data_IF_644487136241
#
_entry.id   IF_644487136241
#
_cell.length_a   1.000
_cell.length_b   1.000
_cell.length_c   1.000
_cell.angle_alpha   90.00
_cell.angle_beta   90.00
_cell.angle_gamma   90.00
#
_symmetry.space_group_name_H-M   'P 1'
#
loop_
_entity.id
_entity.type
_entity.pdbx_description
1 polymer ?
#
# COMPACT_ATOMS: atom_id res chain seq x y z
N UNK A 1 21.40 -47.34 -6.99
CA UNK A 1 21.54 -48.44 -5.23
C UNK A 1 20.62 -47.62 -4.06
N UNK A 2 19.34 -48.14 -4.24
CA UNK A 2 18.24 -47.58 -3.51
C UNK A 2 18.10 -47.20 -1.69
N UNK A 3 17.66 -46.55 -1.76
CA UNK A 3 17.29 -45.82 -0.45
C UNK A 3 16.33 -46.33 0.55
N UNK A 4 16.82 -47.13 1.64
CA UNK A 4 15.79 -48.06 2.36
C UNK A 4 14.28 -47.21 2.48
N UNK A 5 13.83 -47.88 2.94
CA UNK A 5 12.03 -48.01 3.80
C UNK A 5 11.75 -49.04 5.12
N UNK A 6 11.88 -48.69 6.28
CA UNK A 6 11.54 -49.96 7.68
C UNK A 6 12.17 -49.00 8.91
N UNK A 7 11.24 -47.86 8.77
CA UNK A 7 9.74 -48.58 9.97
C UNK A 7 10.86 -48.54 11.68
N UNK A 8 9.41 -49.10 12.33
CA UNK A 8 8.20 -48.00 12.62
C UNK A 8 8.33 -47.73 14.30
N UNK A 9 7.86 -46.61 14.52
CA UNK A 9 7.59 -46.46 15.75
C UNK A 9 8.09 -44.84 16.53
N UNK A 10 7.07 -43.68 16.20
CA UNK A 10 6.75 -42.99 17.44
C UNK A 10 5.29 -42.10 16.38
N UNK A 11 4.32 -42.79 17.10
CA UNK A 11 3.38 -41.98 16.83
C UNK A 11 2.92 -41.09 17.80
N UNK A 12 3.52 -39.96 17.05
CA UNK A 12 3.34 -38.24 17.12
C UNK A 12 2.13 -38.41 16.89
N UNK A 13 0.88 -37.62 17.69
CA UNK A 13 -0.42 -37.78 17.27
C UNK A 13 -0.27 -36.92 16.45
N UNK A 14 -0.53 -37.25 14.96
CA UNK A 14 -1.64 -36.38 13.84
C UNK A 14 -2.68 -35.22 14.78
N UNK A 15 -2.55 -34.01 14.67
CA UNK A 15 -4.16 -33.35 15.63
C UNK A 15 -4.64 -33.38 14.41
N UNK A 16 -6.02 -34.65 15.07
CA UNK A 16 -7.44 -35.17 14.94
C UNK A 16 -7.93 -33.19 14.90
N UNK A 17 -8.27 -32.15 14.99
CA UNK A 17 -8.82 -31.04 15.02
C UNK A 17 -8.94 -30.44 13.27
N UNK A 18 -10.37 -30.89 13.01
CA UNK A 18 -11.38 -30.03 12.12
C UNK A 18 -10.85 -29.09 11.34
N UNK A 19 -12.02 -28.46 10.64
CA UNK A 19 -11.64 -27.89 9.45
C UNK A 19 -12.12 -26.40 10.03
N UNK A 20 -10.99 -25.86 11.00
CA UNK A 20 -10.97 -24.79 10.93
C UNK A 20 -10.24 -23.76 10.18
N UNK A 21 -11.83 -23.32 9.82
CA UNK A 21 -11.63 -22.21 8.87
C UNK A 21 -10.74 -21.23 9.80
N UNK A 22 -9.47 -20.86 9.50
CA UNK A 22 -8.74 -19.66 10.07
C UNK A 22 -9.44 -18.42 9.32
N UNK A 23 -10.66 -18.18 9.89
CA UNK A 23 -10.73 -16.42 9.89
C UNK A 23 -9.89 -15.48 10.10
N UNK A 24 -9.56 -15.13 8.68
CA UNK A 24 -8.39 -14.48 8.55
C UNK A 24 -9.72 -12.88 8.67
N UNK A 25 -9.54 -12.54 10.53
CA UNK A 25 -10.33 -11.66 11.18
C UNK A 25 -9.91 -10.55 10.96
N UNK A 26 -9.93 -9.81 9.88
CA UNK A 26 -9.31 -8.83 9.81
C UNK A 26 -10.01 -7.62 10.11
N UNK A 27 -9.53 -7.36 10.95
CA UNK A 27 -10.05 -6.09 11.75
C UNK A 27 -10.50 -4.88 11.17
N UNK A 28 -12.01 -4.46 10.85
CA UNK A 28 -12.04 -3.65 9.87
C UNK A 28 -11.50 -2.13 10.16
N UNK A 29 -11.52 -1.96 11.49
CA UNK A 29 -11.44 -0.41 12.56
C UNK A 29 -9.45 -0.25 12.14
N UNK A 30 -8.90 -1.54 12.04
CA UNK A 30 -7.49 -1.18 11.51
C UNK A 30 -7.62 -0.93 9.97
N UNK A 31 -7.80 -1.51 9.35
CA UNK A 31 -7.89 -0.98 7.89
C UNK A 31 -8.43 0.35 8.03
N UNK A 32 -9.42 1.20 8.33
CA UNK A 32 -9.60 3.01 8.02
C UNK A 32 -8.85 3.23 9.07
N UNK A 33 -8.22 2.85 9.87
CA UNK A 33 -7.22 3.57 10.46
C UNK A 33 -5.71 3.62 10.04
N UNK A 34 -5.30 2.79 8.86
CA UNK A 34 -4.35 2.65 8.19
C UNK A 34 -4.96 3.77 6.91
N UNK A 35 -6.10 3.85 6.15
CA UNK A 35 -6.10 4.39 5.11
C UNK A 35 -6.53 5.92 5.70
N UNK A 36 -6.77 6.09 6.91
CA UNK A 36 -6.84 7.58 7.23
C UNK A 36 -5.14 8.20 7.26
N UNK A 37 -4.50 7.27 7.96
CA UNK A 37 -2.76 7.64 7.93
C UNK A 37 -2.47 7.80 6.59
N UNK A 38 -2.50 7.13 5.94
CA UNK A 38 -2.33 7.17 4.44
C UNK A 38 -2.86 8.74 3.42
N UNK A 39 -4.10 8.73 3.74
CA UNK A 39 -4.87 10.09 3.03
C UNK A 39 -3.95 11.36 3.59
N UNK A 40 -3.82 11.07 4.88
CA UNK A 40 -3.25 12.46 5.75
C UNK A 40 -1.63 12.71 5.20
N UNK A 41 -0.59 11.37 5.02
CA UNK A 41 0.86 11.66 4.43
C UNK A 41 0.00 11.44 2.75
N UNK A 42 -0.55 11.49 2.24
CA UNK A 42 -0.83 11.67 0.69
C UNK A 42 -1.10 13.23 0.38
N UNK A 43 -2.03 13.79 1.56
CA UNK A 43 -2.93 15.38 0.87
C UNK A 43 -1.28 15.98 1.93
N UNK A 44 -0.37 15.41 2.82
CA UNK A 44 0.88 16.64 3.18
C UNK A 44 1.46 16.37 2.18
N UNK A 45 1.78 15.96 1.29
CA UNK A 45 3.14 15.35 0.13
C UNK A 45 1.77 16.33 -1.56
N UNK A 46 1.02 16.29 -1.11
CA UNK A 46 -0.02 17.07 -2.33
C UNK A 46 0.57 18.19 -1.90
N UNK A 47 0.11 18.68 -0.99
CA UNK A 47 0.05 19.81 -0.55
C UNK A 47 1.60 20.55 -0.68
N UNK A 48 2.43 20.37 -0.25
CA UNK A 48 3.68 20.68 -0.18
C UNK A 48 3.83 21.07 -2.12
N UNK A 49 3.92 19.83 -3.22
CA UNK A 49 3.77 19.66 -4.15
C UNK A 49 3.40 20.99 -4.84
N UNK A 50 2.65 21.34 -4.40
CA UNK A 50 1.36 22.38 -4.94
C UNK A 50 2.07 23.78 -4.41
N UNK A 51 2.60 23.46 -3.30
CA UNK A 51 2.48 25.10 -2.72
C UNK A 51 4.06 25.40 -2.83
N UNK A 52 5.18 24.37 -3.36
CA UNK A 52 6.65 24.28 -2.87
C UNK A 52 7.21 24.01 -4.57
N UNK A 53 6.57 23.13 -5.35
CA UNK A 53 7.14 22.92 -6.20
C UNK A 53 7.77 23.82 -6.71
N UNK A 54 7.51 25.00 -7.23
CA UNK A 54 8.05 26.09 -8.06
C UNK A 54 8.89 26.67 -7.55
N UNK A 55 9.39 26.45 -6.22
CA UNK A 55 10.40 27.42 -5.49
C UNK A 55 12.08 26.01 -5.57
N UNK A 56 11.71 25.14 -6.76
CA UNK A 56 12.51 24.20 -7.22
C UNK A 56 13.31 24.69 -8.26
N UNK A 57 12.97 26.07 -9.22
CA UNK A 57 13.25 26.32 -10.07
C UNK A 57 14.26 27.38 -9.80
N UNK A 58 15.38 26.98 -10.19
CA UNK A 58 16.80 27.95 -10.14
C UNK A 58 16.80 28.51 -11.71
N UNK A 59 17.04 29.76 -11.43
CA UNK A 59 17.84 30.56 -12.01
C UNK A 59 18.99 30.81 -12.61
N UNK A 60 19.57 31.05 -13.38
CA UNK A 60 21.24 31.08 -14.34
C UNK A 60 21.64 32.34 -13.32
N UNK A 61 22.41 32.41 -12.33
CA UNK A 61 23.44 33.28 -11.64
C UNK A 61 24.02 34.29 -12.66
N UNK A 62 24.20 34.16 -13.32
CA UNK A 62 25.25 34.55 -14.69
C UNK A 62 25.01 34.12 -16.21
N UNK A 63 25.44 35.10 -17.11
CA UNK A 63 25.30 34.45 -18.24
C UNK A 63 26.52 33.70 -19.21
N UNK A 64 27.58 33.79 -17.96
CA UNK A 64 28.40 32.44 -18.53
C UNK A 64 27.60 30.96 -18.66
N UNK A 65 28.44 30.57 -19.98
CA UNK A 65 28.18 29.14 -20.02
C UNK A 65 27.89 27.98 -18.63
N UNK A 66 28.75 28.33 -17.99
CA UNK A 66 28.95 27.10 -16.68
C UNK A 66 27.68 27.41 -15.81
N UNK A 67 27.35 28.94 -15.48
CA UNK A 67 25.68 29.19 -15.02
C UNK A 67 24.73 28.81 -15.92
N UNK A 68 24.34 28.59 -17.06
CA UNK A 68 23.54 28.31 -17.62
C UNK A 68 23.57 26.82 -17.72
N UNK A 69 24.64 26.30 -18.00
CA UNK A 69 24.81 24.68 -17.84
C UNK A 69 24.30 24.16 -16.33
N UNK A 70 24.73 24.96 -15.48
CA UNK A 70 24.17 24.11 -13.79
C UNK A 70 23.20 25.04 -13.83
N UNK A 71 22.22 25.81 -14.22
CA UNK A 71 21.16 26.16 -14.04
C UNK A 71 20.05 24.96 -14.51
N UNK A 72 20.48 24.49 -15.77
CA UNK A 72 19.70 23.90 -16.72
C UNK A 72 19.87 22.18 -15.75
N UNK A 73 20.79 21.70 -15.58
CA UNK A 73 20.93 20.49 -14.91
C UNK A 73 19.98 20.55 -13.40
N UNK A 74 20.10 21.49 -12.85
CA UNK A 74 19.74 21.44 -11.46
C UNK A 74 18.01 21.47 -11.61
N UNK A 75 17.19 22.35 -12.61
CA UNK A 75 16.22 22.30 -13.51
C UNK A 75 15.66 20.95 -13.71
N UNK A 76 16.50 20.11 -14.72
CA UNK A 76 16.14 19.10 -14.94
C UNK A 76 15.87 17.68 -13.91
N UNK A 77 16.81 17.90 -12.63
CA UNK A 77 16.52 17.16 -11.46
C UNK A 77 15.23 17.31 -10.48
N UNK A 78 15.33 19.03 -10.45
CA UNK A 78 13.99 19.36 -9.79
C UNK A 78 12.81 18.87 -10.45
N UNK A 79 12.70 19.29 -11.80
CA UNK A 79 12.05 18.76 -12.23
C UNK A 79 11.73 16.73 -12.31
N UNK A 80 12.18 15.89 -12.12
CA UNK A 80 12.55 14.61 -12.37
C UNK A 80 11.72 14.76 -11.11
N UNK A 81 12.54 15.19 -10.07
CA UNK A 81 12.33 14.73 -8.50
C UNK A 81 10.49 14.98 -8.24
N UNK A 82 9.98 16.34 -9.17
CA UNK A 82 8.50 16.32 -8.67
C UNK A 82 7.69 15.65 -9.39
N UNK A 83 8.23 14.96 -10.71
CA UNK A 83 7.69 13.67 -11.81
C UNK A 83 7.21 12.60 -10.58
N UNK A 84 8.32 12.10 -10.13
CA UNK A 84 8.27 10.94 -9.11
C UNK A 84 7.50 11.25 -7.55
N UNK A 85 7.91 12.16 -7.52
CA UNK A 85 6.94 12.96 -5.74
C UNK A 85 5.69 12.76 -6.87
N UNK A 86 4.90 13.43 -7.41
CA UNK A 86 3.62 13.48 -7.75
C UNK A 86 3.47 11.81 -8.44
N UNK A 87 4.61 10.60 -8.69
CA UNK A 87 3.94 9.27 -9.19
C UNK A 87 3.71 8.70 -7.87
N UNK A 88 4.18 9.03 -6.99
CA UNK A 88 4.06 8.28 -5.50
C UNK A 88 3.25 8.70 -4.69
N UNK A 89 2.26 10.28 -4.75
CA UNK A 89 0.98 10.99 -4.46
C UNK A 89 -0.36 9.82 -5.47
N UNK A 90 0.22 9.58 -6.61
CA UNK A 90 -0.84 8.26 -7.25
C UNK A 90 -1.16 6.99 -6.68
N UNK A 91 0.27 6.20 -6.27
CA UNK A 91 0.77 5.42 -5.82
C UNK A 91 -0.22 5.27 -4.49
N UNK A 92 -0.26 6.20 -3.56
CA UNK A 92 -0.64 6.05 -2.60
C UNK A 92 -2.46 6.26 -2.64
N UNK A 93 -2.94 6.99 -3.64
CA UNK A 93 -4.45 7.26 -3.95
C UNK A 93 -4.90 5.87 -4.61
N UNK A 94 -4.14 5.33 -5.41
CA UNK A 94 -4.37 3.92 -5.93
C UNK A 94 -4.17 2.87 -4.63
N UNK A 95 -3.66 2.78 -3.85
CA UNK A 95 -3.41 1.86 -2.43
C UNK A 95 -4.74 2.35 -1.24
N UNK A 96 -5.56 3.51 -1.45
CA UNK A 96 -6.63 4.06 -0.25
C UNK A 96 -7.87 3.38 -0.84
N UNK A 97 -7.61 3.36 -2.25
CA UNK A 97 -9.02 3.20 -3.36
C UNK A 97 -8.99 1.47 -2.98
N UNK A 98 -7.90 0.75 -2.87
CA UNK A 98 -8.06 -0.53 -2.75
C UNK A 98 -8.53 -1.00 -1.58
N UNK A 99 -7.91 -0.31 -0.29
CA UNK A 99 -8.34 -0.81 0.42
C UNK A 99 -9.77 -0.17 1.04
N UNK A 100 -10.47 0.84 0.34
CA UNK A 100 -12.03 1.21 0.09
C UNK A 100 -12.54 0.09 -0.23
N UNK A 101 -12.36 -0.42 -1.32
CA UNK A 101 -12.96 -1.29 -1.78
C UNK A 101 -12.63 -2.87 -1.44
N UNK A 102 -12.06 -3.17 -0.11
CA UNK A 102 -11.87 -4.42 0.12
C UNK A 102 -12.68 -4.21 1.53
N UNK A 103 -12.52 -3.27 2.28
CA UNK A 103 -13.80 -2.91 3.23
C UNK A 103 -14.58 -3.15 2.54
N UNK A 104 -15.54 -2.15 1.64
CA UNK A 104 -17.07 -2.70 1.32
C UNK A 104 -17.27 -3.92 0.70
N UNK A 105 -16.36 -4.71 0.32
CA UNK A 105 -16.35 -6.31 0.18
C UNK A 105 -16.67 -6.89 1.09
N UNK A 106 -15.72 -6.99 2.41
CA UNK A 106 -15.81 -7.40 3.46
C UNK A 106 -17.26 -7.27 4.17
N UNK A 107 -17.55 -5.93 4.45
CA UNK A 107 -18.75 -6.03 4.98
C UNK A 107 -20.42 -6.18 4.08
N UNK A 108 -19.83 -6.57 2.78
CA UNK A 108 -21.08 -6.87 2.12
C UNK A 108 -21.02 -8.65 2.34
N UNK A 109 -20.16 -9.17 2.63
CA UNK A 109 -19.49 -10.56 2.52
C UNK A 109 -20.48 -10.62 4.44
N UNK A 110 -19.93 -10.16 5.15
CA UNK A 110 -20.78 -10.40 6.46
C UNK A 110 -22.35 -10.09 6.29
N UNK A 111 -22.77 -8.95 6.20
CA UNK A 111 -23.90 -9.17 5.67
C UNK A 111 -24.59 -10.11 4.94
N UNK A 112 -24.23 -11.30 4.10
CA UNK A 112 -24.76 -12.07 2.88
C UNK A 112 -24.30 -13.32 4.37
N UNK A 113 -23.56 -13.50 5.16
CA UNK A 113 -23.56 -14.24 5.41
C UNK A 113 -24.53 -14.41 7.10
N UNK A 114 -24.84 -13.01 7.37
CA UNK A 114 -25.44 -13.11 8.66
C UNK A 114 -26.71 -13.65 8.33
N UNK A 115 -27.34 -13.38 6.95
CA UNK A 115 -28.39 -13.27 5.97
C UNK A 115 -28.70 -14.47 6.33
N UNK A 116 -27.90 -15.59 5.64
CA UNK A 116 -28.16 -16.82 5.44
C UNK A 116 -27.95 -18.05 6.48
N UNK A 117 -27.55 -17.20 7.58
CA UNK A 117 -27.61 -18.01 8.87
C UNK A 117 -28.75 -17.87 9.58
N UNK A 118 -29.61 -16.61 9.57
CA UNK A 118 -30.49 -16.80 9.99
C UNK A 118 -31.77 -17.11 9.71
N UNK A 119 -31.79 -17.49 8.07
CA UNK A 119 -32.34 -18.47 7.35
C UNK A 119 -32.38 -19.96 7.66
N UNK A 120 -31.42 -20.55 8.29
CA UNK A 120 -31.35 -21.63 8.55
C UNK A 120 -31.40 -22.67 9.80
N UNK A 121 -31.94 -21.28 10.77
CA UNK A 121 -32.30 -21.27 12.10
C UNK A 121 -33.40 -21.39 12.11
#
# INVERSE_FOLDING_TARGET
MPFVAAGPGAAGALPDGGGGTAKLKVQPDRVLDLKRELEDVRDEVRTFLRNEAEGLWVRPQGADPVSLDAAKTINENAQTAVEVAWAYVERLTNVIDALDHAAKTYGLVEDTNTTNLQQRS
#
